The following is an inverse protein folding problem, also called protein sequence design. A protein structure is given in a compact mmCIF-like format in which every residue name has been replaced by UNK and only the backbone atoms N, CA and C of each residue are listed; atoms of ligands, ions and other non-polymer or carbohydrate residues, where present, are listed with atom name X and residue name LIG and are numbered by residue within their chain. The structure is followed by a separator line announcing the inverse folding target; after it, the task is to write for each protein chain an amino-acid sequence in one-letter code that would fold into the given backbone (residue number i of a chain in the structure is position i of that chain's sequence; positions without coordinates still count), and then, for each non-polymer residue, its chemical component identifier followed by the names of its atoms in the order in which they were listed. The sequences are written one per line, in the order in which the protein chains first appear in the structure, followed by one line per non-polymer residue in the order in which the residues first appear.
data_IF_440194615467
#
_entry.id   IF_440194615467
#
_cell.length_a   1.000
_cell.length_b   1.000
_cell.length_c   1.000
_cell.angle_alpha   90.00
_cell.angle_beta   90.00
_cell.angle_gamma   90.00
#
_symmetry.space_group_name_H-M   'P 1'
#
loop_
_entity.id
_entity.type
_entity.pdbx_description
1 polymer ?
#
# COMPACT_ATOMS: atom_id res chain seq x y z
N UNK A 1 -26.91 -9.28 5.90
CA UNK A 1 -28.45 -8.91 7.20
C UNK A 1 -29.03 -10.35 7.38
N UNK A 2 -29.43 -11.58 6.17
CA UNK A 2 -30.03 -12.32 6.90
C UNK A 2 -28.84 -12.85 7.56
N UNK A 3 -27.96 -13.65 7.30
CA UNK A 3 -27.03 -14.40 8.24
C UNK A 3 -26.30 -13.41 9.49
N UNK A 4 -26.59 -12.54 9.74
CA UNK A 4 -26.69 -11.93 10.98
C UNK A 4 -27.19 -11.47 11.88
N UNK A 5 -28.88 -11.61 10.99
CA UNK A 5 -29.89 -11.93 11.71
C UNK A 5 -30.35 -13.66 12.18
N UNK A 6 -29.91 -14.27 11.76
CA UNK A 6 -29.48 -15.85 11.80
C UNK A 6 -28.71 -16.15 12.92
N UNK A 7 -27.64 -15.22 13.27
CA UNK A 7 -26.20 -15.43 14.17
C UNK A 7 -25.82 -16.54 13.30
N UNK A 8 -25.38 -16.61 11.89
CA UNK A 8 -24.59 -17.42 11.61
C UNK A 8 -23.29 -17.78 11.37
N UNK A 9 -22.76 -18.02 12.67
CA UNK A 9 -21.33 -18.38 12.89
C UNK A 9 -20.56 -18.49 12.03
N UNK A 10 -20.74 -19.72 11.66
CA UNK A 10 -20.05 -20.31 10.64
C UNK A 10 -19.65 -19.80 9.44
N UNK A 11 -20.25 -18.63 9.21
CA UNK A 11 -20.19 -17.99 7.75
C UNK A 11 -19.18 -17.45 7.61
N UNK A 12 -20.06 -16.46 8.74
CA UNK A 12 -18.63 -15.64 9.22
C UNK A 12 -17.51 -15.57 9.75
N UNK A 13 -17.11 -17.13 10.49
CA UNK A 13 -15.82 -17.57 10.32
C UNK A 13 -14.75 -17.83 9.11
N UNK A 14 -16.21 -18.95 8.62
CA UNK A 14 -15.58 -18.59 6.99
C UNK A 14 -15.19 -18.06 6.34
N UNK A 15 -15.60 -16.52 6.19
CA UNK A 15 -15.29 -14.82 5.61
C UNK A 15 -13.90 -14.76 6.40
N UNK A 16 -13.88 -14.58 7.69
CA UNK A 16 -13.16 -14.23 8.36
C UNK A 16 -11.70 -15.08 7.95
N UNK A 17 -11.75 -16.71 8.18
CA UNK A 17 -10.79 -17.27 7.04
C UNK A 17 -9.98 -16.46 6.06
N UNK A 18 -11.39 -16.43 4.93
CA UNK A 18 -11.35 -16.01 3.60
C UNK A 18 -10.72 -14.67 3.28
N UNK A 19 -11.10 -13.44 4.30
CA UNK A 19 -11.06 -11.89 4.30
C UNK A 19 -9.86 -11.20 5.01
N UNK A 20 -9.65 -11.80 5.78
CA UNK A 20 -8.49 -11.80 7.15
C UNK A 20 -7.15 -12.03 6.04
N UNK A 21 -6.44 -10.51 6.02
CA UNK A 21 -5.73 -10.72 4.95
C UNK A 21 -4.10 -11.08 6.11
N UNK A 22 -4.27 -10.92 7.39
CA UNK A 22 -3.44 -11.83 8.40
C UNK A 22 -3.42 -13.26 8.28
N UNK A 23 -4.49 -14.33 7.68
CA UNK A 23 -4.39 -15.36 7.76
C UNK A 23 -3.87 -15.87 6.56
N UNK A 24 -2.82 -16.44 6.43
CA UNK A 24 -2.33 -17.01 4.88
C UNK A 24 -2.68 -18.66 5.25
N UNK A 25 -2.69 -19.90 4.53
CA UNK A 25 -2.72 -21.04 4.89
C UNK A 25 -1.44 -21.36 3.89
N UNK A 26 -0.48 -20.78 3.62
CA UNK A 26 0.59 -21.35 2.92
C UNK A 26 0.65 -22.20 1.54
N UNK A 27 -0.77 -22.68 1.06
CA UNK A 27 -1.00 -22.83 -0.40
C UNK A 27 -1.50 -21.85 -1.48
N UNK A 28 -1.31 -22.38 -3.08
CA UNK A 28 -1.40 -21.41 -3.36
C UNK A 28 -1.94 -22.23 -4.89
N UNK A 29 -2.21 -22.92 -4.79
CA UNK A 29 -2.78 -24.01 -6.29
C UNK A 29 -3.70 -25.25 -4.99
N UNK A 30 -5.49 -25.29 -5.47
CA UNK A 30 -6.24 -25.72 -4.58
C UNK A 30 -7.26 -26.83 -5.51
N UNK A 31 -7.15 -27.45 -6.06
CA UNK A 31 -8.02 -28.42 -6.87
C UNK A 31 -9.64 -28.30 -7.04
N UNK A 32 -9.96 -28.07 -7.80
CA UNK A 32 -11.17 -28.18 -7.57
C UNK A 32 -12.28 -29.72 -7.34
N UNK A 33 -12.81 -29.66 -6.90
CA UNK A 33 -13.35 -31.43 -6.95
C UNK A 33 -14.37 -31.56 -8.08
N UNK A 34 -14.78 -32.51 -8.70
CA UNK A 34 -15.53 -32.98 -9.58
C UNK A 34 -16.02 -34.11 -9.58
N UNK A 35 -16.73 -34.97 -8.17
CA UNK A 35 -17.33 -35.70 -7.69
C UNK A 35 -17.72 -35.46 -6.61
N UNK A 36 -18.59 -35.79 -6.13
CA UNK A 36 -19.63 -35.72 -4.46
C UNK A 36 -18.47 -36.76 -3.47
N UNK A 37 -18.08 -36.24 -2.29
CA UNK A 37 -17.69 -37.45 -1.22
C UNK A 37 -19.19 -37.18 -0.31
N UNK A 38 -19.35 -37.79 0.97
CA UNK A 38 -19.93 -37.78 1.47
C UNK A 38 -20.67 -36.58 2.32
N UNK A 39 -20.03 -35.71 2.66
CA UNK A 39 -20.42 -33.97 2.98
C UNK A 39 -19.11 -33.81 4.16
N UNK A 40 -18.59 -32.36 4.43
CA UNK A 40 -17.89 -32.40 5.12
C UNK A 40 -17.81 -30.83 6.10
N UNK A 41 -18.01 -31.61 7.13
CA UNK A 41 -18.55 -30.85 8.13
C UNK A 41 -17.44 -29.07 8.54
N UNK A 42 -18.31 -28.19 8.80
CA UNK A 42 -17.21 -27.23 9.21
C UNK A 42 -16.15 -26.60 9.99
N UNK A 43 -16.44 -27.64 11.05
CA UNK A 43 -15.52 -27.83 11.81
C UNK A 43 -14.43 -28.63 12.08
N UNK A 44 -14.46 -29.63 10.69
CA UNK A 44 -13.60 -30.59 10.11
C UNK A 44 -12.61 -29.48 9.39
N UNK A 45 -13.20 -28.73 8.13
CA UNK A 45 -12.74 -28.03 7.65
C UNK A 45 -11.67 -26.33 8.06
N UNK A 46 -12.72 -26.54 9.27
CA UNK A 46 -11.49 -25.31 10.47
C UNK A 46 -10.32 -26.12 10.74
N UNK A 47 -10.50 -27.44 11.36
CA UNK A 47 -9.05 -28.21 11.52
C UNK A 47 -7.87 -28.06 10.70
N UNK A 48 -8.19 -28.28 9.34
CA UNK A 48 -7.39 -28.51 8.22
C UNK A 48 -7.26 -26.66 8.54
N UNK A 49 -8.02 -25.79 7.85
CA UNK A 49 -7.65 -24.63 7.98
C UNK A 49 -6.46 -24.01 8.76
N UNK A 50 -6.55 -24.33 10.17
CA UNK A 50 -6.02 -23.77 11.59
C UNK A 50 -4.38 -24.62 10.75
N UNK A 51 -4.69 -25.77 11.11
CA UNK A 51 -3.22 -26.76 10.51
C UNK A 51 -2.66 -26.28 9.78
N UNK A 52 -3.02 -25.64 8.44
CA UNK A 52 -2.24 -24.97 6.98
C UNK A 52 -1.34 -23.40 7.83
N UNK A 53 -2.77 -22.81 8.29
CA UNK A 53 -2.17 -21.48 9.05
C UNK A 53 -1.17 -21.81 10.03
N UNK A 54 -1.08 -22.35 10.57
CA UNK A 54 -0.13 -22.51 11.80
C UNK A 54 0.95 -23.15 11.29
N UNK A 55 1.12 -24.02 10.23
CA UNK A 55 2.17 -24.12 9.28
C UNK A 55 2.53 -25.88 10.67
N UNK A 56 1.44 -26.29 10.53
CA UNK A 56 1.75 -27.92 11.35
C UNK A 56 1.50 -28.70 10.04
N UNK A 57 0.91 -28.38 8.74
CA UNK A 57 1.05 -28.77 7.51
C UNK A 57 1.37 -28.18 6.27
N UNK A 58 2.58 -28.70 5.76
CA UNK A 58 3.30 -27.96 4.77
C UNK A 58 3.83 -28.59 3.26
N UNK A 59 4.31 -28.43 2.25
CA UNK A 59 4.50 -28.95 1.09
C UNK A 59 3.69 -30.01 0.63
N UNK A 60 4.08 -31.30 0.25
CA UNK A 60 3.39 -32.49 0.55
C UNK A 60 2.14 -33.08 1.17
N UNK A 61 2.64 -32.67 2.11
CA UNK A 61 1.74 -33.05 3.38
C UNK A 61 0.35 -31.86 3.75
N UNK A 62 0.56 -30.60 3.48
CA UNK A 62 -0.36 -29.90 3.45
C UNK A 62 -1.24 -30.13 1.70
N UNK A 63 -0.29 -30.81 0.75
CA UNK A 63 -1.29 -30.81 -0.44
C UNK A 63 -1.93 -32.00 -0.14
N UNK A 64 -1.69 -32.74 0.30
CA UNK A 64 -2.18 -34.20 0.59
C UNK A 64 -3.64 -34.42 1.35
N UNK A 65 -3.46 -33.66 2.65
CA UNK A 65 -4.52 -33.14 3.60
C UNK A 65 -5.77 -32.01 3.27
N UNK A 66 -5.01 -31.36 1.90
CA UNK A 66 -6.46 -30.96 1.31
C UNK A 66 -7.39 -31.90 0.53
N UNK A 67 -6.68 -32.73 -0.57
CA UNK A 67 -7.03 -33.54 -1.51
C UNK A 67 -8.11 -34.46 -0.62
N UNK A 68 -7.39 -35.09 0.36
CA UNK A 68 -8.28 -35.64 1.50
C UNK A 68 -9.20 -35.36 1.68
N UNK A 69 -9.49 -34.19 2.51
CA UNK A 69 -10.36 -32.98 2.61
C UNK A 69 -11.13 -33.06 1.74
N UNK A 70 -10.94 -32.59 0.15
CA UNK A 70 -11.70 -32.28 -0.80
C UNK A 70 -12.44 -33.33 -0.87
N UNK A 71 -12.40 -34.80 -0.98
CA UNK A 71 -12.29 -35.71 -1.16
C UNK A 71 -13.62 -36.20 -0.32
N UNK A 72 -13.99 -35.83 0.44
CA UNK A 72 -15.03 -36.13 1.54
C UNK A 72 -16.10 -34.95 1.69
N UNK A 73 -15.94 -33.54 0.94
CA UNK A 73 -16.87 -32.42 0.90
C UNK A 73 -17.76 -32.90 -0.50
N UNK A 74 -18.95 -32.48 -0.50
CA UNK A 74 -19.83 -32.24 -1.85
C UNK A 74 -18.82 -31.47 -2.91
N UNK A 75 -18.95 -31.65 -4.48
CA UNK A 75 -18.95 -30.51 -4.75
C UNK A 75 -19.01 -29.08 -4.86
N UNK A 76 -20.34 -29.02 -4.22
CA UNK A 76 -20.73 -27.62 -3.97
C UNK A 76 -20.42 -26.77 -2.51
N UNK A 77 -20.40 -27.60 -1.38
CA UNK A 77 -19.41 -27.36 -0.57
C UNK A 77 -18.14 -26.90 -0.71
N UNK A 78 -17.36 -28.24 -1.20
CA UNK A 78 -15.76 -27.94 -1.95
C UNK A 78 -15.57 -26.39 -2.69
N UNK A 79 -16.13 -26.52 -3.95
CA UNK A 79 -15.74 -25.48 -5.03
C UNK A 79 -16.72 -24.24 -4.36
N UNK A 80 -17.46 -23.89 -3.81
CA UNK A 80 -18.45 -22.49 -3.63
C UNK A 80 -18.34 -22.27 -2.54
N UNK A 81 -17.49 -22.55 -1.19
CA UNK A 81 -17.15 -22.53 -0.22
C UNK A 81 -15.60 -22.26 0.41
N UNK A 82 -15.12 -23.60 0.75
CA UNK A 82 -14.11 -24.41 1.40
C UNK A 82 -12.64 -24.24 0.78
N UNK A 83 -12.99 -24.09 -0.63
CA UNK A 83 -11.75 -23.98 -1.31
C UNK A 83 -11.67 -22.40 -1.71
N UNK A 84 -12.60 -21.65 -1.48
CA UNK A 84 -12.45 -20.56 -1.88
C UNK A 84 -12.36 -19.35 -0.94
N UNK A 85 -12.55 -20.12 0.48
CA UNK A 85 -11.62 -19.57 1.62
C UNK A 85 -10.18 -20.07 1.63
N UNK A 86 -9.59 -21.00 1.18
CA UNK A 86 -8.02 -21.31 1.28
C UNK A 86 -7.96 -20.67 0.13
N UNK A 87 -7.93 -20.32 -1.05
CA UNK A 87 -7.54 -19.78 -2.43
C UNK A 87 -7.65 -17.98 -1.22
N UNK A 88 -8.50 -17.61 -0.70
CA UNK A 88 -8.76 -16.06 0.05
C UNK A 88 -9.31 -15.48 -1.32
N UNK A 89 -10.23 -16.26 -2.10
CA UNK A 89 -11.32 -15.11 -2.61
C UNK A 89 -12.78 -16.01 -2.86
N UNK A 90 -13.45 -15.30 -2.66
CA UNK A 90 -14.84 -15.78 -2.58
C UNK A 90 -15.59 -15.87 -3.56
N UNK A 91 -15.17 -14.90 -4.63
CA UNK A 91 -15.53 -14.72 -6.32
C UNK A 91 -16.76 -14.71 -6.17
N UNK A 92 -17.37 -13.15 -5.49
CA UNK A 92 -19.25 -12.90 -5.44
C UNK A 92 -19.41 -11.67 -5.08
N UNK A 93 -17.49 -10.48 -5.53
CA UNK A 93 -17.74 -9.39 -5.12
C UNK A 93 -17.78 -8.76 -3.57
N UNK A 94 -18.03 -9.94 -2.98
CA UNK A 94 -17.98 -9.46 -1.46
C UNK A 94 -16.15 -9.22 -0.99
N UNK A 95 -15.96 -8.21 -0.33
CA UNK A 95 -14.95 -8.15 0.82
C UNK A 95 -15.04 -7.82 1.91
N UNK A 96 -13.82 -8.05 2.77
CA UNK A 96 -14.04 -7.58 4.20
C UNK A 96 -14.57 -6.17 4.36
N UNK A 97 -14.33 -5.12 3.77
CA UNK A 97 -15.11 -3.58 3.47
C UNK A 97 -16.66 -3.85 3.51
N UNK A 98 -17.18 -5.00 2.49
CA UNK A 98 -18.58 -5.27 2.54
C UNK A 98 -18.90 -5.90 3.74
N UNK A 99 -18.49 -6.73 4.44
CA UNK A 99 -18.79 -7.51 5.47
C UNK A 99 -18.69 -6.19 6.76
N UNK A 100 -17.51 -6.14 6.92
CA UNK A 100 -17.51 -4.83 7.95
C UNK A 100 -18.83 -3.45 7.67
N UNK A 101 -18.95 -2.90 6.51
CA UNK A 101 -20.15 -2.42 6.58
C UNK A 101 -21.62 -2.74 7.34
N UNK A 102 -22.02 -4.35 6.71
CA UNK A 102 -22.78 -4.38 7.66
C UNK A 102 -22.20 -4.64 9.36
N UNK A 103 -21.59 -5.21 9.49
CA UNK A 103 -21.13 -5.64 11.13
C UNK A 103 -21.58 -4.00 12.08
N UNK A 104 -20.30 -2.87 11.21
CA UNK A 104 -20.99 -1.44 11.61
C UNK A 104 -22.55 -1.13 11.79
N UNK A 105 -23.23 -1.47 10.72
CA UNK A 105 -24.79 -1.46 10.54
C UNK A 105 -25.52 -1.69 11.47
N UNK A 106 -25.26 -2.85 11.93
CA UNK A 106 -25.65 -3.98 12.90
C UNK A 106 -25.44 -4.27 14.42
N UNK A 107 -24.12 -3.29 14.47
CA UNK A 107 -23.39 -3.15 15.86
C UNK A 107 -22.97 -4.28 16.40
N UNK A 108 -22.09 -5.26 15.51
CA UNK A 108 -21.80 -6.52 15.46
C UNK A 108 -20.37 -6.78 15.72
N UNK A 109 -19.39 -5.45 16.19
CA UNK A 109 -18.43 -5.63 16.18
C UNK A 109 -17.76 -7.08 16.37
N UNK A 110 -17.77 -8.28 17.13
CA UNK A 110 -17.22 -9.10 17.17
C UNK A 110 -16.64 -10.02 15.80
N UNK A 111 -17.99 -9.56 14.81
CA UNK A 111 -17.98 -9.90 13.38
C UNK A 111 -17.05 -9.49 12.93
N UNK A 112 -15.97 -8.02 13.19
CA UNK A 112 -15.63 -7.25 12.57
C UNK A 112 -14.24 -8.13 12.11
N UNK A 113 -14.21 -8.48 10.26
CA UNK A 113 -12.91 -8.57 10.06
C UNK A 113 -12.24 -7.45 10.08
N UNK A 114 -10.16 -7.73 10.31
CA UNK A 114 -9.30 -6.98 10.53
C UNK A 114 -9.00 -6.26 9.16
N UNK A 115 -8.73 -5.40 8.79
CA UNK A 115 -8.17 -4.39 7.40
C UNK A 115 -7.04 -4.46 7.58
N UNK A 116 -6.17 -4.98 6.71
CA UNK A 116 -4.74 -4.74 6.28
C UNK A 116 -4.45 -3.02 6.15
N UNK A 117 -3.96 -2.08 7.56
CA UNK A 117 -3.95 -0.75 7.15
C UNK A 117 -2.49 -0.94 7.55
N UNK A 118 -1.59 -0.14 6.67
CA UNK A 118 -0.17 0.69 7.78
C UNK A 118 -0.44 1.82 8.10
N UNK A 119 0.77 2.09 8.43
CA UNK A 119 0.97 4.02 9.05
C UNK A 119 1.31 4.76 7.63
N UNK A 120 0.55 5.67 7.59
CA UNK A 120 0.82 6.64 6.04
C UNK A 120 0.80 8.09 6.27
N UNK A 121 1.57 8.68 5.29
CA UNK A 121 1.70 10.11 6.42
C UNK A 121 1.04 11.13 5.99
N UNK A 122 1.01 11.87 5.77
CA UNK A 122 0.78 13.56 5.51
C UNK A 122 1.61 13.96 4.67
N UNK A 123 0.91 15.07 3.78
CA UNK A 123 2.28 16.06 3.41
C UNK A 123 1.94 17.52 3.90
N UNK A 124 3.75 17.80 5.19
CA UNK A 124 3.80 18.58 5.37
C UNK A 124 3.39 20.08 5.19
N UNK A 125 3.46 20.38 3.83
CA UNK A 125 2.97 21.81 3.09
C UNK A 125 1.76 22.11 3.41
N UNK A 126 0.53 21.19 3.95
CA UNK A 126 -0.77 21.22 4.20
C UNK A 126 -0.74 21.19 5.58
N UNK A 127 -0.04 21.25 6.55
CA UNK A 127 0.27 20.53 7.88
C UNK A 127 1.39 21.47 8.91
N UNK A 128 1.70 22.76 8.13
CA UNK A 128 2.71 23.67 8.54
C UNK A 128 2.83 23.98 10.36
N UNK A 129 1.92 24.21 10.63
CA UNK A 129 1.55 23.59 12.51
C UNK A 129 2.13 22.62 12.90
N UNK A 130 1.91 21.27 12.46
CA UNK A 130 2.93 20.48 12.69
C UNK A 130 4.18 20.00 12.91
N UNK A 131 4.85 20.95 11.90
CA UNK A 131 6.05 21.31 11.41
C UNK A 131 7.22 21.98 12.95
N UNK A 132 6.57 21.35 13.97
CA UNK A 132 7.29 21.82 15.45
C UNK A 132 7.57 20.74 16.41
N UNK A 133 8.62 20.80 17.42
CA UNK A 133 9.35 20.19 18.28
C UNK A 133 10.12 19.15 17.55
N UNK A 134 10.72 17.82 18.40
CA UNK A 134 11.71 17.31 18.10
C UNK A 134 11.18 16.22 16.70
N UNK A 135 11.92 16.11 16.03
CA UNK A 135 11.62 15.33 14.39
C UNK A 135 12.68 14.52 14.22
N UNK A 136 12.52 13.02 13.67
CA UNK A 136 13.11 12.51 12.83
C UNK A 136 13.04 12.72 11.60
N UNK A 137 14.00 12.85 10.86
CA UNK A 137 14.36 13.08 9.06
C UNK A 137 14.83 11.72 8.92
N UNK A 138 14.30 11.05 7.56
CA UNK A 138 14.26 10.00 6.72
C UNK A 138 14.53 10.35 5.60
N UNK A 139 15.49 9.99 4.43
CA UNK A 139 15.07 9.86 2.95
C UNK A 139 13.24 9.28 2.74
N UNK A 140 12.73 10.00 1.59
CA UNK A 140 11.51 9.39 0.96
C UNK A 140 12.48 8.60 -0.02
N UNK A 141 12.32 7.38 -0.04
CA UNK A 141 12.21 6.60 -0.81
C UNK A 141 11.43 6.25 -1.94
N UNK A 142 11.64 6.38 -3.17
CA UNK A 142 10.93 6.19 -4.64
C UNK A 142 10.64 4.57 -4.71
N UNK A 143 9.94 3.96 -4.20
CA UNK A 143 9.63 2.73 -4.31
C UNK A 143 8.55 1.94 -4.32
N UNK A 144 8.09 0.73 -3.55
CA UNK A 144 7.46 0.04 -3.45
C UNK A 144 6.93 -0.44 -1.78
N UNK A 145 5.85 0.34 -1.60
CA UNK A 145 5.72 -0.18 0.01
C UNK A 145 5.70 -1.23 0.45
N UNK A 146 6.94 -1.94 1.28
CA UNK A 146 6.23 -3.39 1.56
C UNK A 146 6.14 -3.25 3.45
N UNK A 147 5.30 -4.46 3.46
CA UNK A 147 4.95 -4.75 5.25
C UNK A 147 5.08 -6.52 5.24
N UNK A 148 6.03 -6.59 5.79
CA UNK A 148 6.87 -8.55 6.04
C UNK A 148 6.20 -8.80 7.70
N UNK A 149 5.50 -9.70 7.24
CA UNK A 149 5.24 -10.36 8.65
C UNK A 149 5.96 -11.94 8.82
N UNK A 150 6.52 -11.68 10.00
CA UNK A 150 7.44 -12.66 10.31
C UNK A 150 6.66 -13.64 11.31
N UNK A 151 5.78 -15.01 11.17
CA UNK A 151 5.42 -15.34 12.52
C UNK A 151 5.86 -17.10 11.80
N UNK A 152 5.94 -17.91 13.13
CA UNK A 152 6.60 -18.46 13.37
C UNK A 152 7.56 -19.51 12.45
N UNK A 153 8.71 -18.87 11.65
CA UNK A 153 9.80 -18.62 11.23
C UNK A 153 9.33 -18.53 9.59
N UNK A 154 7.92 -18.30 8.98
CA UNK A 154 7.81 -18.02 7.70
C UNK A 154 7.49 -16.47 7.57
N UNK A 155 8.34 -15.55 6.75
CA UNK A 155 8.27 -15.06 5.88
C UNK A 155 7.81 -14.49 4.72
N UNK A 156 6.01 -13.70 4.96
CA UNK A 156 5.52 -13.25 3.91
C UNK A 156 5.37 -11.72 3.93
N UNK A 157 5.46 -11.20 2.29
CA UNK A 157 5.43 -9.87 2.36
C UNK A 157 4.51 -9.46 1.54
N UNK A 158 3.72 -8.22 2.32
CA UNK A 158 2.35 -7.58 1.37
C UNK A 158 2.83 -6.08 0.80
N UNK A 159 2.31 -6.29 -0.14
CA UNK A 159 1.73 -4.19 -0.09
C UNK A 159 0.96 -3.74 0.34
N UNK A 160 1.52 -2.20 0.67
CA UNK A 160 0.65 -1.52 1.76
C UNK A 160 -1.13 -1.74 1.35
N UNK A 161 -1.64 -2.44 0.54
CA UNK A 161 -2.93 -2.64 0.44
C UNK A 161 -3.26 -4.65 1.24
N UNK A 162 -2.33 -5.14 1.71
CA UNK A 162 -2.74 -6.83 1.90
C UNK A 162 -2.39 -7.41 0.60
N UNK A 163 -2.12 -7.26 -0.47
CA UNK A 163 -2.04 -7.83 -1.46
C UNK A 163 -0.32 -8.59 -1.59
N UNK A 164 -0.52 -9.83 -1.55
CA UNK A 164 1.08 -10.75 -1.00
C UNK A 164 1.74 -10.57 -2.30
N UNK A 165 3.12 -10.17 -2.38
CA UNK A 165 4.07 -10.39 -3.27
C UNK A 165 4.82 -11.65 -3.23
N UNK A 166 4.93 -12.23 -4.12
CA UNK A 166 5.84 -13.54 -4.95
C UNK A 166 6.84 -13.49 -5.63
N UNK A 167 7.58 -12.84 -5.55
CA UNK A 167 8.62 -11.94 -6.81
C UNK A 167 10.06 -11.38 -5.61
N UNK A 168 9.75 -11.73 -4.14
CA UNK A 168 10.65 -11.26 -3.16
C UNK A 168 11.61 -12.55 -2.54
N UNK A 169 11.32 -13.42 -3.57
CA UNK A 169 11.52 -14.77 -2.39
C UNK A 169 12.96 -14.72 -1.98
N UNK A 170 13.94 -14.52 -2.88
CA UNK A 170 15.68 -14.43 -2.07
C UNK A 170 15.65 -13.50 -1.01
N UNK A 171 14.45 -11.95 -0.48
CA UNK A 171 14.79 -11.51 0.55
C UNK A 171 13.51 -12.31 1.68
N UNK A 172 12.92 -13.05 1.42
CA UNK A 172 12.12 -14.16 2.35
C UNK A 172 12.97 -14.41 2.92
N UNK A 173 14.05 -15.47 2.00
CA UNK A 173 14.74 -16.52 2.55
C UNK A 173 15.93 -15.64 3.26
N UNK A 174 16.23 -14.94 3.07
CA UNK A 174 16.99 -13.70 3.53
C UNK A 174 16.91 -13.74 5.62
N UNK A 175 15.63 -13.27 5.40
CA UNK A 175 15.15 -13.03 6.18
C UNK A 175 14.31 -14.25 7.31
N UNK A 176 14.08 -15.03 6.76
CA UNK A 176 14.19 -16.45 7.66
C UNK A 176 15.72 -16.93 7.98
N UNK A 177 16.36 -17.06 7.26
CA UNK A 177 18.02 -17.64 7.80
C UNK A 177 18.29 -16.42 8.67
N UNK A 178 18.06 -14.89 8.52
CA UNK A 178 18.22 -13.82 10.20
C UNK A 178 17.45 -14.26 11.42
N UNK A 179 16.05 -14.58 11.39
CA UNK A 179 15.17 -14.46 12.03
C UNK A 179 14.53 -15.72 12.28
N UNK A 180 14.72 -16.97 11.57
CA UNK A 180 13.26 -18.00 11.43
C UNK A 180 13.15 -18.92 12.23
N UNK A 181 14.51 -19.04 13.38
CA UNK A 181 13.43 -19.75 14.40
C UNK A 181 13.53 -19.27 15.85
N UNK A 182 14.18 -18.25 15.89
CA UNK A 182 13.62 -17.63 17.21
C UNK A 182 13.10 -16.01 16.95
N UNK A 183 12.28 -15.79 15.98
CA UNK A 183 11.11 -15.02 15.72
C UNK A 183 10.21 -14.80 16.73
N UNK A 184 10.76 -14.27 17.99
CA UNK A 184 9.42 -13.87 18.86
C UNK A 184 7.75 -14.65 18.90
N UNK A 185 7.81 -15.14 19.97
CA UNK A 185 6.57 -15.97 20.34
C UNK A 185 5.67 -15.05 20.31
N UNK A 186 4.86 -14.86 19.09
CA UNK A 186 3.59 -14.32 18.74
C UNK A 186 3.89 -13.10 17.21
N UNK A 187 5.40 -13.37 16.62
CA UNK A 187 5.58 -12.47 15.12
C UNK A 187 5.31 -11.21 15.29
N UNK A 188 6.28 -11.01 14.61
CA UNK A 188 6.44 -9.37 14.15
C UNK A 188 6.52 -8.74 12.54
N UNK A 189 6.62 -7.54 12.68
CA UNK A 189 6.17 -6.55 11.05
C UNK A 189 7.46 -5.73 11.03
N UNK A 190 8.04 -6.35 9.85
CA UNK A 190 9.07 -5.39 9.40
C UNK A 190 8.19 -4.08 8.46
N UNK A 191 8.48 -3.03 8.46
CA UNK A 191 7.99 -2.11 7.34
C UNK A 191 9.09 -1.33 6.60
N UNK A 192 9.02 -1.37 5.59
CA UNK A 192 10.00 -0.49 4.80
C UNK A 192 9.57 -0.68 2.90
N UNK A 193 10.48 0.06 2.28
CA UNK A 193 10.15 0.56 0.85
C UNK A 193 10.92 -0.51 0.31
N UNK A 194 10.51 -1.40 -0.98
CA UNK A 194 11.44 -2.15 -1.83
C UNK A 194 11.92 -1.43 -2.56
N UNK A 195 13.28 -0.93 -3.26
CA UNK A 195 13.75 -0.09 -3.87
C UNK A 195 14.67 -0.62 -5.22
N UNK A 196 15.01 -0.13 -6.56
CA UNK A 196 15.75 -0.23 -7.17
C UNK A 196 16.46 0.53 -7.86
N UNK A 197 17.11 0.50 -8.70
CA UNK A 197 17.80 1.57 -9.70
C UNK A 197 16.99 2.56 -10.13
N UNK A 198 15.40 2.50 -10.43
CA UNK A 198 14.51 3.22 -10.55
C UNK A 198 13.09 2.94 -10.38
N UNK A 199 12.18 3.63 -9.72
CA UNK A 199 11.12 3.13 -9.63
C UNK A 199 10.47 2.41 -10.73
N UNK A 200 10.59 2.90 -12.13
CA UNK A 200 9.83 2.08 -13.60
C UNK A 200 10.61 0.49 -13.53
N UNK A 201 11.94 0.36 -13.20
CA UNK A 201 12.72 -0.50 -13.29
C UNK A 201 11.76 -1.87 -12.24
N UNK A 202 11.92 -1.26 -10.53
CA UNK A 202 11.13 -1.83 -9.83
C UNK A 202 9.52 -2.25 -10.47
N UNK A 203 8.68 -1.59 -10.84
CA UNK A 203 7.31 -1.52 -11.48
C UNK A 203 7.44 -3.35 -12.32
N UNK A 204 7.87 -2.74 -13.31
CA UNK A 204 7.76 -4.03 -14.13
C UNK A 204 8.64 -5.28 -13.34
N UNK A 205 8.96 -5.36 -12.23
CA UNK A 205 9.54 -6.29 -11.58
C UNK A 205 8.43 -7.04 -10.29
N UNK A 206 7.81 -6.08 -10.38
CA UNK A 206 6.38 -6.21 -8.51
C UNK A 206 5.56 -6.74 -9.89
N UNK A 207 5.13 -6.73 -11.32
CA UNK A 207 4.01 -6.60 -11.94
C UNK A 207 3.91 -8.12 -13.01
N UNK A 208 5.72 -8.39 -12.87
CA UNK A 208 5.82 -9.71 -13.72
C UNK A 208 5.01 -11.07 -12.99
N UNK A 209 4.25 -12.08 -13.86
CA UNK A 209 3.74 -12.79 -13.27
C UNK A 209 4.28 -14.14 -13.96
N UNK A 210 5.76 -14.03 -14.32
CA UNK A 210 6.79 -15.01 -14.15
C UNK A 210 7.75 -14.60 -12.82
N UNK A 211 7.70 -16.35 -12.26
CA UNK A 211 8.77 -16.33 -11.03
C UNK A 211 9.93 -16.27 -11.24
N UNK A 212 10.68 -15.05 -11.74
CA UNK A 212 11.78 -14.57 -11.85
C UNK A 212 12.15 -13.94 -10.71
N UNK A 213 12.87 -13.64 -9.94
CA UNK A 213 13.74 -13.03 -8.57
C UNK A 213 13.32 -11.47 -9.18
N UNK A 214 13.73 -10.51 -8.52
CA UNK A 214 13.96 -8.90 -8.74
C UNK A 214 15.53 -9.13 -7.85
N UNK A 215 16.20 -9.48 -8.53
CA UNK A 215 17.85 -10.09 -7.47
C UNK A 215 18.38 -8.36 -7.59
N UNK A 216 18.09 -7.08 -7.92
CA UNK A 216 18.33 -6.08 -7.80
C UNK A 216 17.79 -5.06 -7.04
N UNK A 217 16.63 -5.97 -6.51
CA UNK A 217 15.71 -4.78 -5.66
C UNK A 217 16.41 -5.33 -4.24
N UNK A 218 16.15 -3.72 -3.75
CA UNK A 218 16.75 -3.44 -2.20
C UNK A 218 15.53 -3.55 -1.13
N UNK A 219 15.50 -4.18 -0.04
CA UNK A 219 14.59 -3.90 0.98
C UNK A 219 14.95 -2.54 1.96
N UNK A 220 14.47 -1.59 1.85
CA UNK A 220 15.26 -0.46 2.63
C UNK A 220 13.94 -0.22 4.18
N UNK A 221 14.42 -0.86 5.33
CA UNK A 221 13.57 -0.98 6.90
C UNK A 221 13.52 0.31 7.20
N UNK A 222 12.79 0.94 7.75
CA UNK A 222 12.29 1.74 8.31
C UNK A 222 11.39 1.85 10.22
N UNK A 223 10.31 0.92 10.00
CA UNK A 223 9.97 0.53 11.26
C UNK A 223 9.55 -0.70 11.60
N UNK A 224 9.46 -1.34 12.97
CA UNK A 224 9.19 -2.44 13.05
C UNK A 224 8.46 -2.24 14.54
N UNK A 225 7.24 -3.39 14.49
CA UNK A 225 6.18 -3.86 15.58
C UNK A 225 5.87 -5.00 15.47
N UNK A 226 5.69 -5.45 17.17
CA UNK A 226 4.89 -6.63 16.97
C UNK A 226 3.67 -7.12 16.33
N UNK A 227 3.31 -8.52 15.59
CA UNK A 227 2.22 -8.81 14.89
C UNK A 227 0.82 -8.50 15.87
N UNK A 228 1.15 -8.59 17.00
CA UNK A 228 -0.63 -8.36 17.60
C UNK A 228 -1.11 -6.87 17.85
N UNK A 229 0.35 -5.72 17.79
CA UNK A 229 0.24 -4.48 18.08
C UNK A 229 -0.13 -4.15 16.56
N UNK A 230 0.38 -4.45 15.77
CA UNK A 230 -0.06 -4.21 13.79
C UNK A 230 -1.08 -4.18 14.19
N UNK A 231 -2.14 -5.91 14.26
CA UNK A 231 -3.33 -6.48 14.31
C UNK A 231 -4.09 -4.92 15.19
N UNK A 232 -4.22 -4.99 16.48
CA UNK A 232 -4.84 -4.12 17.59
C UNK A 232 -4.78 -2.25 16.29
N UNK A 233 -3.62 -2.40 15.80
CA UNK A 233 -3.94 -0.69 14.61
C UNK A 233 -3.11 -0.24 15.33
N UNK A 234 -2.20 -0.03 16.44
CA UNK A 234 -1.48 0.88 17.21
C UNK A 234 -0.07 0.08 17.80
N UNK A 235 0.86 0.99 17.87
CA UNK A 235 2.27 -0.02 19.03
C UNK A 235 1.68 0.81 19.87
N UNK A 236 2.45 -0.06 20.96
CA UNK A 236 2.72 0.42 22.57
C UNK A 236 3.89 1.47 22.48
N UNK A 237 5.46 1.42 21.62
CA UNK A 237 6.18 2.17 21.58
C UNK A 237 6.43 2.97 21.02
N UNK A 238 7.39 4.16 21.01
CA UNK A 238 6.96 5.85 20.33
C UNK A 238 8.52 5.18 19.16
N UNK A 239 8.71 6.28 18.38
CA UNK A 239 9.27 5.82 16.64
C UNK A 239 10.77 5.67 17.48
N UNK A 240 11.30 6.22 18.33
CA UNK A 240 12.65 6.20 18.68
C UNK A 240 13.12 4.65 19.27
N UNK A 241 12.50 3.81 19.96
CA UNK A 241 12.50 3.00 20.69
C UNK A 241 11.90 2.00 19.63
N UNK A 242 10.95 1.77 18.38
CA UNK A 242 11.09 1.00 17.43
C UNK A 242 12.55 0.51 16.76
N UNK A 243 12.61 2.37 16.33
CA UNK A 243 13.76 2.30 15.43
C UNK A 243 15.05 1.88 16.05
N UNK A 244 15.02 1.76 17.26
CA UNK A 244 16.57 1.40 18.45
C UNK A 244 16.54 -0.64 17.86
N UNK A 245 14.96 -0.75 18.08
CA UNK A 245 14.96 -2.44 18.20
C UNK A 245 14.99 -2.95 16.64
N UNK A 246 14.56 -2.11 15.79
CA UNK A 246 14.80 -2.22 14.40
C UNK A 246 16.02 -2.22 13.95
N UNK A 247 17.16 -1.89 14.42
CA UNK A 247 18.81 -1.52 14.48
C UNK A 247 19.33 -3.34 15.45
N UNK A 248 18.55 -3.52 16.28
CA UNK A 248 19.12 -4.10 17.32
C UNK A 248 18.69 -5.67 16.43
N UNK A 249 17.29 -5.66 15.51
CA UNK A 249 16.96 -6.66 14.63
C UNK A 249 17.74 -6.92 13.29
N UNK A 250 17.76 -6.22 13.08
CA UNK A 250 18.71 -5.96 11.65
C UNK A 250 19.95 -5.28 11.55
N UNK A 251 21.08 -6.28 12.53
CA UNK A 251 21.84 -4.94 12.73
C UNK A 251 23.48 -4.59 11.80
N UNK A 252 23.58 -5.69 10.55
CA UNK A 252 24.15 -5.34 9.24
C UNK A 252 23.06 -5.29 8.00
N UNK A 253 23.78 -4.09 7.45
CA UNK A 253 23.30 -4.55 6.11
C UNK A 253 23.74 -5.48 5.30
N UNK A 254 22.70 -5.52 3.97
CA UNK A 254 23.63 -6.89 3.19
C UNK A 254 23.38 -6.20 1.82
N UNK A 255 23.39 -6.85 1.05
CA UNK A 255 23.09 -7.12 -0.59
C UNK A 255 21.59 -6.63 -0.99
N UNK A 256 20.98 -7.06 -0.24
CA UNK A 256 19.13 -7.25 -0.23
C UNK A 256 18.85 -6.37 0.26
N UNK A 257 19.10 -5.95 1.59
CA UNK A 257 18.34 -5.07 2.60
C UNK A 257 19.75 -4.45 3.57
N UNK A 258 18.80 -3.08 3.75
CA UNK A 258 19.07 -2.35 4.94
C UNK A 258 18.49 -1.19 5.77
N UNK A 259 18.91 -0.88 6.91
CA UNK A 259 17.73 0.19 7.54
C UNK A 259 18.08 1.54 7.36
N UNK A 260 17.05 2.26 6.70
CA UNK A 260 16.86 3.75 6.70
C UNK A 260 17.46 4.81 8.11
N UNK A 261 18.87 5.46 7.62
CA UNK A 261 19.11 6.26 8.54
C UNK A 261 18.27 7.03 9.21
N UNK A 262 18.46 7.57 10.18
CA UNK A 262 17.76 8.96 10.49
C UNK A 262 18.35 9.58 11.28
N UNK A 263 18.29 11.10 11.20
CA UNK A 263 18.68 12.05 11.72
C UNK A 263 17.69 12.99 12.77
N UNK A 264 18.24 12.91 13.66
CA UNK A 264 17.40 13.61 14.76
C UNK A 264 17.68 15.44 14.52
N UNK A 265 16.60 16.84 14.72
CA UNK A 265 16.37 17.73 14.57
C UNK A 265 15.00 18.15 15.48
N UNK A 266 15.37 19.40 15.90
CA UNK A 266 14.50 20.19 16.90
C UNK A 266 13.87 21.37 16.12
N UNK A 267 12.42 21.06 15.39
CA UNK A 267 12.33 22.23 14.42
C UNK A 267 11.83 23.70 15.05
N UNK A 268 11.64 23.72 16.39
CA UNK A 268 11.05 24.90 17.16
C UNK A 268 12.86 25.89 17.46
N UNK A 269 13.78 25.18 17.30
CA UNK A 269 14.82 25.27 17.01
C UNK A 269 15.81 26.69 15.60
N UNK A 270 16.31 27.55 15.60
CA UNK A 270 16.99 28.01 14.39
C UNK A 270 18.05 26.50 14.17
N UNK A 271 18.90 25.98 14.47
CA UNK A 271 19.90 25.02 14.20
C UNK A 271 19.19 23.94 13.96
N UNK A 272 17.75 23.58 14.09
CA UNK A 272 16.92 22.06 13.41
C UNK A 272 16.63 22.53 12.46
N UNK A 273 15.93 23.85 13.04
CA UNK A 273 15.14 24.59 11.03
C UNK A 273 16.13 24.26 9.45
N UNK A 274 17.16 24.42 10.07
CA UNK A 274 18.94 24.63 9.30
C UNK A 274 18.88 22.85 8.84
N UNK A 275 19.01 22.44 9.84
CA UNK A 275 19.51 20.58 9.72
C UNK A 275 17.99 20.29 8.68
N UNK A 276 16.74 20.45 8.74
CA UNK A 276 15.81 20.52 8.05
C UNK A 276 15.69 20.75 6.47
N UNK A 277 16.34 21.99 6.53
CA UNK A 277 16.38 22.83 4.79
C UNK A 277 17.85 21.92 4.52
N UNK A 278 18.62 21.43 5.19
CA UNK A 278 20.41 21.11 4.46
C UNK A 278 19.70 20.20 4.19
N UNK A 279 18.99 19.42 4.91
CA UNK A 279 18.78 17.54 4.93
C UNK A 279 17.67 17.43 3.79
N UNK A 280 16.90 18.39 3.61
CA UNK A 280 15.60 18.18 2.42
C UNK A 280 16.52 18.53 1.36
N UNK A 281 17.54 19.41 1.30
CA UNK A 281 17.87 19.59 0.10
C UNK A 281 19.03 18.92 -0.44
N UNK A 282 19.82 18.18 0.61
CA UNK A 282 20.88 16.93 -0.07
C UNK A 282 19.74 15.47 -0.27
N UNK A 283 18.75 15.43 0.14
CA UNK A 283 18.01 14.08 -0.57
C UNK A 283 17.26 14.90 -1.92
N UNK A 284 17.39 16.27 -2.39
CA UNK A 284 16.81 16.19 -3.60
C UNK A 284 18.08 16.35 -4.57
N UNK A 285 19.39 16.47 -3.73
CA UNK A 285 20.43 16.64 -4.62
C UNK A 285 21.01 15.52 -5.26
N UNK A 286 20.26 14.19 -4.63
CA UNK A 286 20.94 12.84 -4.15
C UNK A 286 19.61 11.88 -5.49
N UNK A 287 18.80 12.58 -6.04
CA UNK A 287 17.54 11.87 -6.60
C UNK A 287 16.72 10.97 -5.85
N UNK A 288 16.84 11.46 -4.08
CA UNK A 288 15.67 10.79 -3.39
C UNK A 288 13.97 11.61 -3.87
N UNK A 289 12.81 11.23 -3.71
CA UNK A 289 12.23 11.77 -3.80
C UNK A 289 11.33 12.71 -2.85
N UNK A 290 12.74 12.95 -1.72
CA UNK A 290 12.07 14.08 -0.70
C UNK A 290 12.54 13.76 0.85
N UNK A 291 11.87 13.57 1.85
CA UNK A 291 12.17 13.45 3.16
C UNK A 291 10.97 13.12 3.80
N UNK A 292 11.01 12.05 4.93
CA UNK A 292 9.85 11.95 5.82
C UNK A 292 10.12 12.56 6.88
N UNK A 293 9.58 13.22 7.75
CA UNK A 293 9.47 13.92 8.98
C UNK A 293 8.59 13.37 9.78
N UNK A 294 9.31 12.42 11.08
CA UNK A 294 8.48 11.58 11.58
C UNK A 294 8.40 12.00 13.58
N UNK A 295 7.71 12.02 13.96
CA UNK A 295 7.21 12.42 15.47
C UNK A 295 8.17 11.20 16.18
N UNK A 296 9.16 12.16 17.08
CA UNK A 296 10.31 10.92 17.77
C UNK A 296 9.98 9.60 18.26
N UNK A 297 9.00 10.18 19.63
CA UNK A 297 8.16 9.68 20.54
C UNK A 297 6.45 8.94 19.86
N UNK A 298 6.51 9.17 18.80
CA UNK A 298 4.82 8.68 18.56
C UNK A 298 4.62 7.55 18.24
N UNK A 299 3.45 7.01 18.73
CA UNK A 299 3.23 5.44 18.11
C UNK A 299 3.15 5.66 16.66
N UNK A 300 3.29 4.11 16.22
CA UNK A 300 2.51 3.76 15.09
C UNK A 300 1.16 3.49 15.10
N UNK A 301 0.12 3.86 13.99
CA UNK A 301 -0.70 3.81 13.91
C UNK A 301 -0.88 3.47 12.79
N UNK A 302 -1.75 2.58 12.53
CA UNK A 302 -2.21 1.82 11.05
C UNK A 302 -3.68 2.56 10.42
N UNK A 303 -3.01 3.70 10.03
CA UNK A 303 -3.95 4.55 9.50
C UNK A 303 -3.18 6.00 8.68
N UNK A 304 -3.47 6.97 8.38
CA UNK A 304 -3.05 8.20 7.69
C UNK A 304 -2.85 8.67 9.27
N UNK A 305 -1.61 9.23 9.16
CA UNK A 305 -0.84 9.95 10.53
C UNK A 305 -0.24 10.94 10.76
N UNK A 306 -0.52 11.96 11.12
CA UNK A 306 0.27 13.63 11.32
C UNK A 306 1.37 12.84 12.21
N UNK A 307 1.86 11.89 12.67
CA UNK A 307 3.08 11.49 13.34
C UNK A 307 4.20 11.13 11.97
N UNK A 308 3.77 10.57 11.43
CA UNK A 308 4.92 10.81 9.92
C UNK A 308 4.07 11.77 8.80
N UNK A 309 5.07 13.07 8.51
CA UNK A 309 4.91 13.91 7.49
C UNK A 309 5.71 13.12 6.22
N UNK A 310 5.08 13.91 5.31
CA UNK A 310 6.22 13.93 4.34
C UNK A 310 6.86 15.41 3.20
N UNK A 311 7.78 15.78 3.16
CA UNK A 311 8.18 17.11 2.12
C UNK A 311 8.72 16.58 0.91
N UNK A 312 8.35 16.64 -0.50
CA UNK A 312 8.93 16.46 -1.52
C UNK A 312 8.50 17.74 -2.13
N UNK A 313 9.44 17.96 -3.23
CA UNK A 313 9.44 19.14 -3.77
C UNK A 313 8.12 18.71 -5.49
N UNK A 314 7.71 20.12 -5.85
CA UNK A 314 6.89 20.01 -6.88
C UNK A 314 7.06 21.23 -8.13
N UNK A 315 6.98 20.98 -9.63
CA UNK A 315 6.71 21.37 -10.33
C UNK A 315 5.40 22.63 -10.60
N UNK A 316 5.56 23.53 -11.31
CA UNK A 316 3.92 24.13 -11.35
C UNK A 316 4.45 24.18 -13.26
N UNK A 317 4.07 23.57 -13.99
CA UNK A 317 3.83 24.10 -15.49
C UNK A 317 2.59 24.61 -16.04
N UNK A 318 2.46 25.49 -17.40
CA UNK A 318 1.47 25.93 -17.76
C UNK A 318 1.03 25.37 -19.11
N UNK A 319 0.50 24.60 -19.07
CA UNK A 319 0.08 23.64 -20.29
C UNK A 319 -1.42 24.31 -20.92
N UNK A 320 -1.25 24.22 -22.17
CA UNK A 320 -2.92 24.30 -23.44
C UNK A 320 -3.82 23.60 -23.13
N UNK A 321 -5.00 23.63 -22.62
CA UNK A 321 -5.64 22.43 -22.95
C UNK A 321 -6.14 22.02 -24.20
N UNK A 322 -6.17 20.93 -25.03
CA UNK A 322 -6.51 20.52 -26.36
C UNK A 322 -7.13 19.90 -26.77
N UNK A 323 -7.75 19.18 -25.89
CA UNK A 323 -9.20 18.11 -25.44
C UNK A 323 -9.79 18.09 -24.20
N UNK A 324 -10.75 17.77 -23.76
CA UNK A 324 -11.28 16.96 -22.16
C UNK A 324 -11.78 15.74 -22.58
N UNK A 325 -11.84 14.77 -21.64
CA UNK A 325 -12.12 14.03 -21.24
C UNK A 325 -13.38 13.72 -20.65
N UNK A 326 -14.60 12.68 -21.06
CA UNK A 326 -16.00 12.78 -19.48
C UNK A 326 -15.15 11.47 -18.48
N UNK A 327 -15.66 11.73 -17.47
CA UNK A 327 -15.60 10.65 -16.23
C UNK A 327 -16.13 9.55 -16.31
N UNK A 328 -15.42 8.87 -15.67
CA UNK A 328 -16.25 7.06 -15.46
C UNK A 328 -16.78 6.78 -14.08
N UNK A 329 -17.30 6.33 -13.88
CA UNK A 329 -18.26 5.29 -12.60
C UNK A 329 -19.24 6.87 -11.93
N UNK A 330 -18.66 7.33 -11.29
CA UNK A 330 -19.65 8.55 -10.38
C UNK A 330 -19.56 10.13 -11.38
N UNK A 331 -18.85 9.72 -12.21
CA UNK A 331 -18.49 11.15 -12.79
C UNK A 331 -18.64 11.31 -14.32
N UNK A 332 -19.78 9.87 -14.50
CA UNK A 332 -19.90 9.77 -16.19
C UNK A 332 -21.28 11.31 -15.87
N UNK A 333 -20.99 11.68 -17.38
CA UNK A 333 -21.75 13.28 -17.20
C UNK A 333 -21.15 14.32 -16.98
N UNK A 334 -19.90 14.14 -16.60
CA UNK A 334 -18.81 15.23 -16.31
C UNK A 334 -17.90 15.30 -16.48
N UNK A 335 -16.87 16.18 -16.12
CA UNK A 335 -15.11 16.21 -16.65
C UNK A 335 -14.54 15.03 -16.05
N UNK A 336 -13.97 14.57 -16.37
CA UNK A 336 -13.03 13.53 -16.02
C UNK A 336 -11.35 14.21 -15.76
N UNK A 337 -10.77 14.71 -17.22
CA UNK A 337 -9.62 14.87 -17.44
C UNK A 337 -9.52 16.31 -18.31
N UNK A 338 -8.89 17.37 -17.70
CA UNK A 338 -8.24 18.03 -18.97
C UNK A 338 -6.94 17.72 -19.81
N UNK A 339 -7.08 17.44 -21.18
CA UNK A 339 -5.67 16.86 -21.54
C UNK A 339 -5.31 18.45 -22.57
N UNK A 340 -4.10 18.41 -21.82
CA UNK A 340 -2.91 19.80 -21.77
C UNK A 340 -1.46 18.87 -22.51
N UNK A 341 -1.20 20.06 -23.53
CA UNK A 341 -0.09 20.21 -23.77
C UNK A 341 0.65 21.12 -24.19
N UNK A 342 1.74 21.08 -24.06
CA UNK A 342 2.40 22.65 -23.93
C UNK A 342 4.16 22.56 -24.17
N UNK A 343 5.06 23.23 -24.41
CA UNK A 343 6.52 23.33 -24.37
C UNK A 343 6.89 24.05 -23.22
N UNK A 344 7.59 23.40 -22.09
CA UNK A 344 8.06 23.60 -21.05
C UNK A 344 9.81 23.78 -20.18
N UNK A 345 10.52 24.41 -20.56
CA UNK A 345 12.06 24.22 -20.46
C UNK A 345 12.53 23.18 -21.72
N UNK A 346 12.22 23.65 -22.93
CA UNK A 346 12.98 22.65 -23.85
C UNK A 346 11.58 21.57 -23.71
N UNK A 347 10.92 21.38 -23.50
CA UNK A 347 10.62 19.80 -23.27
C UNK A 347 9.03 19.53 -23.59
N UNK A 348 8.25 18.89 -24.69
CA UNK A 348 7.31 19.01 -24.73
C UNK A 348 6.59 17.73 -24.26
N UNK A 349 5.51 18.49 -23.64
CA UNK A 349 4.85 17.51 -22.53
C UNK A 349 2.89 17.46 -22.72
N UNK A 350 2.83 16.40 -23.06
CA UNK A 350 1.63 15.91 -23.26
C UNK A 350 0.61 14.77 -22.06
N UNK A 351 -0.44 15.60 -21.54
CA UNK A 351 -0.85 15.07 -19.98
C UNK A 351 -2.18 15.03 -19.73
N UNK A 352 -2.66 14.01 -19.19
CA UNK A 352 -3.94 14.13 -18.51
C UNK A 352 -3.92 14.70 -17.49
N UNK A 353 -4.92 15.55 -17.29
CA UNK A 353 -4.81 16.16 -15.89
C UNK A 353 -6.25 16.05 -15.33
N UNK A 354 -6.79 14.88 -14.49
CA UNK A 354 -8.23 14.72 -13.60
C UNK A 354 -8.04 14.66 -12.74
N UNK A 355 -7.05 14.95 -12.05
CA UNK A 355 -6.62 15.14 -10.41
C UNK A 355 -6.89 16.29 -9.94
N UNK A 356 -7.16 16.98 -9.08
CA UNK A 356 -6.88 18.26 -8.08
C UNK A 356 -8.54 19.11 -8.70
N UNK A 357 -9.12 18.63 -9.48
CA UNK A 357 -10.63 18.92 -9.40
C UNK A 357 -12.08 18.87 -8.26
N UNK A 358 -12.34 19.84 -8.04
CA UNK A 358 -13.88 19.61 -6.98
C UNK A 358 -14.41 18.95 -7.82
N UNK A 359 -15.70 18.70 -6.96
CA UNK A 359 -16.95 17.99 -7.95
C UNK A 359 -17.69 18.85 -8.95
N UNK A 360 -17.95 20.39 -8.27
CA UNK A 360 -18.38 21.40 -8.55
C UNK A 360 -17.39 22.14 -9.81
N UNK A 361 -16.15 22.24 -10.11
CA UNK A 361 -15.36 22.48 -10.66
C UNK A 361 -15.69 20.61 -12.35
N UNK A 362 -16.00 20.18 -12.11
CA UNK A 362 -16.19 18.68 -12.66
C UNK A 362 -17.20 18.93 -13.97
N UNK A 363 -18.92 19.53 -12.87
CA UNK A 363 -19.75 20.21 -13.33
C UNK A 363 -19.66 21.05 -14.44
N UNK A 364 -19.01 22.17 -13.57
CA UNK A 364 -18.88 23.38 -14.63
C UNK A 364 -18.03 23.85 -15.81
N UNK A 365 -17.11 22.74 -16.03
CA UNK A 365 -16.27 22.65 -16.88
C UNK A 365 -16.63 22.03 -18.02
N UNK A 366 -17.32 20.68 -17.51
CA UNK A 366 -17.84 20.02 -18.26
C UNK A 366 -19.11 20.25 -19.42
N UNK A 367 -19.87 21.47 -18.42
CA UNK A 367 -20.72 22.23 -19.27
C UNK A 367 -20.26 23.51 -20.27
N UNK A 368 -19.19 23.28 -20.34
CA UNK A 368 -18.34 24.55 -20.97
C UNK A 368 -16.92 23.87 -22.11
N UNK A 369 -17.09 22.92 -21.83
CA UNK A 369 -15.78 21.82 -22.30
C UNK A 369 -15.01 21.98 -23.34
N UNK A 370 -15.81 22.52 -24.49
CA UNK A 370 -15.53 22.99 -25.61
C UNK A 370 -14.72 24.35 -25.80
N UNK A 371 -15.25 25.64 -25.13
CA UNK A 371 -14.64 26.71 -24.49
C UNK A 371 -13.38 26.50 -23.63
N UNK A 372 -13.24 25.96 -23.24
CA UNK A 372 -12.27 25.23 -22.75
C UNK A 372 -10.58 25.30 -22.93
N UNK A 373 -10.95 24.47 -24.31
CA UNK A 373 -10.31 24.28 -25.88
C UNK A 373 -9.38 25.31 -26.08
N UNK A 374 -8.21 25.19 -26.16
CA UNK A 374 -7.35 26.73 -26.17
C UNK A 374 -6.94 27.47 -24.90
N UNK A 375 -7.82 27.33 -23.69
CA UNK A 375 -7.47 27.84 -22.58
C UNK A 375 -6.26 27.26 -21.83
N UNK A 376 -5.21 28.29 -20.81
CA UNK A 376 -4.07 27.90 -20.45
C UNK A 376 -4.53 27.09 -18.92
N UNK A 377 -3.98 25.69 -18.48
CA UNK A 377 -4.21 25.81 -17.52
C UNK A 377 -2.75 25.39 -16.48
N UNK A 378 -2.73 26.08 -15.31
CA UNK A 378 -1.64 25.30 -14.36
C UNK A 378 -1.58 24.35 -13.65
N UNK A 379 -0.89 23.19 -14.24
CA UNK A 379 -0.19 22.15 -13.49
C UNK A 379 0.64 21.92 -12.69
N UNK A 380 0.49 21.57 -11.04
CA UNK A 380 1.33 21.01 -10.53
C UNK A 380 1.76 19.75 -10.58
N UNK A 381 2.88 19.12 -10.48
CA UNK A 381 3.18 17.92 -10.68
C UNK A 381 4.82 17.75 -10.08
N UNK A 382 5.04 16.33 -9.69
CA UNK A 382 5.91 16.15 -8.70
C UNK A 382 7.62 16.09 -10.37
N UNK A 383 7.19 15.90 -10.91
CA UNK A 383 8.40 16.20 -12.05
C UNK A 383 8.02 15.86 -13.59
N UNK A 384 9.03 16.31 -14.03
CA UNK A 384 9.16 16.03 -15.87
C UNK A 384 9.03 14.33 -16.01
N UNK A 385 8.67 13.66 -16.54
CA UNK A 385 8.86 12.43 -16.36
C UNK A 385 8.69 11.94 -18.20
N UNK A 386 9.81 11.08 -18.92
CA UNK A 386 9.34 10.80 -20.55
C UNK A 386 9.17 9.33 -20.48
N UNK A 387 8.26 9.69 -21.45
CA UNK A 387 7.42 8.34 -21.52
C UNK A 387 8.07 7.34 -22.13
N UNK A 388 7.90 5.84 -22.14
CA UNK A 388 8.94 5.04 -22.52
C UNK A 388 9.21 4.60 -23.95
N UNK A 389 7.96 4.69 -24.53
CA UNK A 389 7.38 4.00 -25.81
C UNK A 389 7.35 5.80 -26.84
N UNK A 390 7.63 6.86 -26.59
CA UNK A 390 7.46 7.89 -27.33
C UNK A 390 8.75 8.94 -26.52
N UNK A 391 9.31 10.29 -27.48
CA UNK A 391 9.88 11.29 -27.45
C UNK A 391 9.01 12.15 -26.98
N UNK A 392 7.65 12.31 -26.53
CA UNK A 392 7.17 13.27 -25.18
C UNK A 392 7.23 12.80 -24.11
N UNK A 393 7.52 14.26 -23.46
CA UNK A 393 7.02 14.08 -22.15
C UNK A 393 5.85 14.20 -21.04
N UNK A 394 5.75 13.29 -20.51
CA UNK A 394 4.45 13.96 -19.30
C UNK A 394 4.50 14.19 -17.86
N UNK A 395 4.12 14.20 -17.01
CA UNK A 395 3.95 14.41 -15.71
C UNK A 395 3.96 13.67 -14.61
N UNK A 396 4.65 13.31 -13.65
CA UNK A 396 4.18 12.46 -12.34
C UNK A 396 3.18 13.09 -11.65
N UNK A 397 2.29 11.89 -11.14
CA UNK A 397 0.98 13.06 -10.23
C UNK A 397 0.69 14.13 -10.25
N UNK A 398 -0.01 14.51 -11.88
CA UNK A 398 -0.30 16.05 -12.67
C UNK A 398 -2.02 16.20 -11.50
N UNK A 399 -2.06 17.76 -10.73
CA UNK A 399 -3.15 17.92 -10.42
C UNK A 399 -3.54 19.68 -10.96
N UNK A 400 -4.34 19.66 -11.10
CA UNK A 400 -5.25 20.96 -11.71
C UNK A 400 -4.90 21.54 -10.51
N UNK A 401 -3.93 23.08 -10.89
CA UNK A 401 -4.31 24.21 -9.51
C UNK A 401 -5.37 25.11 -10.42
N UNK A 402 -5.57 25.79 -11.22
CA UNK A 402 -6.47 26.70 -11.53
C UNK A 402 -6.05 26.98 -13.47
N UNK A 403 -6.89 27.66 -13.86
CA UNK A 403 -6.67 28.62 -14.97
C UNK A 403 -5.99 29.72 -15.10
N UNK A 404 -5.18 30.10 -16.28
CA UNK A 404 -4.09 31.44 -15.95
C UNK A 404 -5.29 32.27 -17.00
N UNK A 405 -5.46 33.74 -16.07
CA UNK A 405 -5.91 34.98 -16.99
C UNK A 405 -7.57 34.99 -16.20
N UNK A 406 -7.81 34.30 -15.39
CA UNK A 406 -8.88 34.81 -14.36
C UNK A 406 -8.64 35.30 -13.21
N UNK A 407 -7.37 35.85 -12.95
CA UNK A 407 -6.95 37.23 -12.22
C UNK A 407 -7.53 38.46 -13.12
N UNK A 408 -8.64 39.41 -12.20
CA UNK A 408 -8.52 40.51 -13.25
C UNK A 408 -7.10 41.80 -13.49
N UNK A 409 -6.46 41.40 -14.62
CA UNK A 409 -5.41 42.53 -13.89
C UNK A 409 -3.51 41.80 -14.49
N UNK A 410 -4.02 40.79 -14.40
CA UNK A 410 -2.68 39.84 -15.65
C UNK A 410 -2.62 39.77 -16.83
N UNK A 411 -1.40 40.42 -17.55
CA UNK A 411 -0.72 40.32 -18.75
C UNK A 411 -0.23 38.64 -19.40
N UNK A 412 -0.91 39.14 -20.95
CA UNK A 412 -0.45 37.55 -21.57
C UNK A 412 1.16 37.58 -21.43
#
# INVERSE_FOLDING_TARGET
MKEIANNNVNFFSGCRLALDPMITFGVKQVPQSKKDGPGLAFAEFVGLASQLRDRELTGHDARDAIEETMNEATVDEWNNWYRRILIKDLKCGVSEKTINNVVKKTKRSDLKIPTFNCMLAHDSANHEKKMIGKKFLDYKLDGVRVITIILNGVVTMYSRNGKQFINFGHIETELENLLGKESYEGGIVLDGEMVSSSFQALMKQVHRKDNVEATDAQYALFDILPLDEFQKGVSTLGCRARHKQLLETIPESSDNMFVVEKIECDLDTAEGQKIFSDYNKVAIDKGFEGIMIKDVDALYECKRSHFMLKAKPFIEVSLKIVDTEEGTGRNVGKLGALICEGKDDGKFIKVNVGSGLSDDQRDSFWAVKDTLIGEIAEVRADAITQNQDSDDYSLRFPRFKTFRGFKVGEKF
#
